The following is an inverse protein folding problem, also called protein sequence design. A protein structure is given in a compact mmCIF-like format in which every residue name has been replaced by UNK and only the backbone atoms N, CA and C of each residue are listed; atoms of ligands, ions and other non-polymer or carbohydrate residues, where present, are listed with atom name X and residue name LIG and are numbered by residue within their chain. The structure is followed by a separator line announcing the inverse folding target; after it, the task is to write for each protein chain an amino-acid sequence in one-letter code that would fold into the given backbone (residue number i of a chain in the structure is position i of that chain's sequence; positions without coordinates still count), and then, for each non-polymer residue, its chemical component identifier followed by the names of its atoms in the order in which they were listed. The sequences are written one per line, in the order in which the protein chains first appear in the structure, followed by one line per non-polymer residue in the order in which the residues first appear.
data_IF_663653827006
#
_entry.id   IF_663653827006
#
_cell.length_a   1.000
_cell.length_b   1.000
_cell.length_c   1.000
_cell.angle_alpha   90.00
_cell.angle_beta   90.00
_cell.angle_gamma   90.00
#
_symmetry.space_group_name_H-M   'P 1'
#
loop_
_entity.id
_entity.type
_entity.pdbx_description
1 polymer ?
#
# COMPACT_ATOMS: atom_id res chain seq x y z
N UNK A 1 -17.06 17.38 37.60
CA UNK A 1 -16.63 16.85 36.40
C UNK A 1 -15.47 17.28 35.97
N UNK A 2 -14.57 15.48 35.45
CA UNK A 2 -13.70 15.77 34.65
C UNK A 2 -13.99 16.35 33.14
N UNK A 3 -13.18 16.91 32.91
CA UNK A 3 -13.10 17.83 31.91
C UNK A 3 -12.30 16.77 30.90
N UNK A 4 -13.04 15.89 30.08
CA UNK A 4 -11.60 15.43 28.92
C UNK A 4 -11.36 16.52 27.72
N UNK A 5 -10.35 17.11 28.21
CA UNK A 5 -10.00 17.45 27.13
C UNK A 5 -9.47 16.50 26.01
N UNK A 6 -9.94 16.76 25.27
CA UNK A 6 -10.08 15.64 23.79
C UNK A 6 -9.03 16.65 22.92
N UNK A 7 -7.34 15.67 23.01
CA UNK A 7 -6.37 15.88 22.74
C UNK A 7 -6.52 16.06 21.42
N UNK A 8 -6.78 17.23 20.78
CA UNK A 8 -7.26 17.22 18.89
C UNK A 8 -5.56 17.05 18.49
N UNK A 9 -5.05 16.05 17.80
CA UNK A 9 -4.55 15.94 16.94
C UNK A 9 -3.84 16.66 15.88
N UNK A 10 -2.80 17.33 15.47
CA UNK A 10 -2.80 18.69 14.92
C UNK A 10 -1.16 18.87 13.72
N UNK A 11 -1.12 19.38 13.27
CA UNK A 11 1.07 19.74 12.84
C UNK A 11 1.53 20.23 14.00
N UNK A 12 1.40 20.41 15.13
CA UNK A 12 2.03 20.98 16.67
C UNK A 12 1.69 19.92 17.48
N UNK A 13 1.48 18.90 17.00
CA UNK A 13 1.63 17.58 17.85
C UNK A 13 3.11 17.28 17.55
N UNK A 14 3.58 16.72 16.17
CA UNK A 14 4.76 16.53 15.96
C UNK A 14 5.73 17.59 15.84
N UNK A 15 6.58 17.37 16.02
CA UNK A 15 8.25 17.83 15.60
C UNK A 15 8.61 17.49 13.98
N UNK A 16 8.92 18.19 12.83
CA UNK A 16 9.69 18.17 11.98
C UNK A 16 10.70 17.64 11.92
N UNK A 17 11.26 16.32 11.24
CA UNK A 17 12.60 16.29 11.26
C UNK A 17 13.07 16.73 10.03
N UNK A 18 12.86 16.16 8.88
CA UNK A 18 13.32 16.21 7.59
C UNK A 18 12.19 15.51 6.62
N UNK A 19 12.68 15.84 5.31
CA UNK A 19 11.89 15.07 4.07
C UNK A 19 12.32 13.75 3.63
N UNK A 20 11.84 12.87 3.66
CA UNK A 20 11.80 11.36 3.16
C UNK A 20 11.20 11.09 2.12
N UNK A 21 10.36 11.50 1.31
CA UNK A 21 9.84 11.34 0.36
C UNK A 21 9.10 13.03 -0.24
N UNK A 22 8.89 12.62 -1.63
CA UNK A 22 7.73 13.80 -2.45
C UNK A 22 6.85 12.89 -3.29
N UNK A 23 6.04 13.57 -2.99
CA UNK A 23 4.36 13.49 -4.14
C UNK A 23 3.81 13.96 -4.76
N UNK A 24 2.85 13.33 -5.59
CA UNK A 24 2.13 14.40 -6.66
C UNK A 24 1.34 15.17 -5.99
N UNK A 25 0.78 15.25 -4.70
CA UNK A 25 0.36 16.36 -3.98
C UNK A 25 1.48 17.18 -2.87
N UNK A 26 2.25 16.94 -2.24
CA UNK A 26 3.19 17.51 -1.71
C UNK A 26 3.87 16.61 -1.52
N UNK A 27 4.49 16.64 0.17
CA UNK A 27 5.62 15.88 1.08
C UNK A 27 5.63 15.01 1.91
N UNK A 28 6.33 14.16 2.30
CA UNK A 28 6.80 13.15 3.34
C UNK A 28 7.55 13.43 4.00
N UNK A 29 7.24 13.58 5.19
CA UNK A 29 8.60 14.05 6.27
C UNK A 29 8.44 13.02 7.51
N UNK A 30 9.34 12.51 7.71
CA UNK A 30 9.98 11.91 9.19
C UNK A 30 9.60 13.22 10.52
N UNK A 31 8.89 12.48 11.16
CA UNK A 31 8.21 13.35 12.26
C UNK A 31 8.74 12.14 13.80
N UNK A 32 8.56 13.30 14.84
CA UNK A 32 8.67 12.80 15.90
C UNK A 32 7.64 13.28 16.58
N UNK A 33 6.59 12.21 17.28
CA UNK A 33 5.37 13.06 18.04
C UNK A 33 5.97 13.66 19.79
N UNK A 34 5.52 15.15 19.56
CA UNK A 34 6.29 15.97 20.37
C UNK A 34 6.32 15.22 22.69
N UNK A 35 4.99 14.20 22.80
CA UNK A 35 4.77 13.92 23.75
C UNK A 35 5.53 11.99 24.19
N UNK A 36 5.62 11.35 22.69
CA UNK A 36 5.02 9.78 22.85
C UNK A 36 6.89 9.77 22.65
N UNK A 37 7.56 10.64 22.41
CA UNK A 37 8.59 10.58 21.60
C UNK A 37 8.87 9.55 19.93
N UNK A 38 7.87 8.94 19.66
CA UNK A 38 8.01 7.78 18.21
C UNK A 38 8.23 8.69 17.37
N UNK A 39 8.66 8.62 16.56
CA UNK A 39 8.82 8.43 14.73
C UNK A 39 7.35 8.05 13.90
N UNK A 40 7.70 8.97 13.18
CA UNK A 40 6.27 8.87 12.16
C UNK A 40 6.84 9.15 10.80
N UNK A 41 6.28 8.76 9.97
CA UNK A 41 6.06 9.12 8.34
C UNK A 41 4.60 10.01 7.99
N UNK A 42 4.77 11.47 7.82
CA UNK A 42 4.06 12.31 7.50
C UNK A 42 3.42 13.19 6.71
N UNK A 43 2.94 12.24 5.72
CA UNK A 43 1.88 12.44 4.57
C UNK A 43 2.06 13.70 4.38
N UNK A 44 2.18 14.96 3.89
CA UNK A 44 1.85 16.67 3.89
C UNK A 44 1.16 16.59 2.74
N UNK A 45 0.12 16.87 2.16
CA UNK A 45 -0.96 16.99 0.98
C UNK A 45 -1.15 18.63 0.88
N UNK A 46 -1.22 19.17 -0.04
CA UNK A 46 -1.86 20.60 -0.67
C UNK A 46 -3.37 20.33 -0.38
N UNK A 47 -4.34 21.14 -0.17
CA UNK A 47 -5.93 21.16 -1.01
C UNK A 47 -6.16 21.34 -1.96
N UNK A 48 -5.18 22.62 -2.09
CA UNK A 48 -5.14 22.89 -3.82
C UNK A 48 -4.51 22.19 -4.95
N UNK A 49 -3.44 21.93 -4.57
CA UNK A 49 -3.13 20.35 -5.53
C UNK A 49 -4.29 19.33 -5.58
N UNK A 50 -4.91 18.51 -4.53
CA UNK A 50 -5.42 17.77 -4.37
C UNK A 50 -6.69 18.07 -5.40
N UNK A 51 -7.43 19.32 -5.31
CA UNK A 51 -8.76 19.88 -6.09
C UNK A 51 -8.29 20.25 -7.54
N UNK A 52 -7.15 20.75 -7.32
CA UNK A 52 -6.76 21.18 -9.07
C UNK A 52 -6.38 19.93 -9.85
N UNK A 53 -6.33 18.83 -9.30
CA UNK A 53 -6.09 17.70 -9.85
C UNK A 53 -7.23 16.68 -9.77
N UNK A 54 -8.67 16.90 -9.24
CA UNK A 54 -9.95 16.56 -8.63
C UNK A 54 -9.72 14.70 -8.11
N UNK A 55 -8.64 14.74 -7.41
CA UNK A 55 -8.10 13.53 -6.27
C UNK A 55 -8.71 13.87 -5.14
N UNK A 56 -10.36 14.69 -4.65
CA UNK A 56 -10.38 14.36 -3.58
C UNK A 56 -11.23 13.18 -3.38
N UNK A 57 -12.26 12.29 -3.58
CA UNK A 57 -12.25 11.27 -3.46
C UNK A 57 -11.51 10.08 -3.02
N UNK A 58 -10.37 10.04 -4.17
CA UNK A 58 -9.47 9.36 -4.12
C UNK A 58 -8.51 9.43 -2.83
N UNK A 59 -8.07 10.72 -2.27
CA UNK A 59 -7.52 10.57 -0.70
C UNK A 59 -8.29 10.67 0.11
N UNK A 60 -9.69 11.05 0.19
CA UNK A 60 -10.59 10.72 1.45
C UNK A 60 -11.07 8.88 1.36
N UNK A 61 -11.01 8.37 0.15
CA UNK A 61 -11.12 6.75 -0.13
C UNK A 61 -10.09 6.36 0.92
N UNK A 62 -8.62 6.84 0.39
CA UNK A 62 -7.35 6.16 1.49
C UNK A 62 -7.19 6.62 2.52
N UNK A 63 -8.08 7.52 2.83
CA UNK A 63 -7.92 7.93 4.73
C UNK A 63 -9.08 6.99 5.51
N UNK A 64 -10.28 6.50 4.31
CA UNK A 64 -11.05 5.85 5.13
C UNK A 64 -10.61 4.51 5.21
N UNK A 65 -9.92 3.68 4.02
CA UNK A 65 -9.64 2.36 3.82
C UNK A 65 -8.65 2.30 5.27
N UNK A 66 -7.68 2.91 5.11
CA UNK A 66 -6.65 3.18 6.27
C UNK A 66 -6.66 3.22 7.56
N UNK A 67 -8.25 3.71 8.05
CA UNK A 67 -8.68 3.80 9.07
C UNK A 67 -9.42 3.01 9.64
N UNK A 68 -9.68 2.03 8.80
CA UNK A 68 -9.89 0.38 8.87
C UNK A 68 -9.57 -0.53 9.16
N UNK A 69 -8.23 -0.70 8.20
CA UNK A 69 -6.87 -1.61 7.81
C UNK A 69 -5.86 -1.56 9.16
N UNK A 70 -6.07 -2.93 9.60
CA UNK A 70 -4.47 -2.62 10.86
C UNK A 70 -4.12 -4.20 10.69
N UNK A 71 -2.58 -3.89 10.27
CA UNK A 71 -1.88 -5.35 9.83
C UNK A 71 -0.84 -5.10 9.81
N UNK A 72 0.45 -6.51 10.15
CA UNK A 72 1.82 -5.88 10.26
C UNK A 72 2.65 -5.76 8.95
N UNK A 73 1.93 -6.38 7.94
CA UNK A 73 2.47 -6.37 6.51
C UNK A 73 1.64 -5.18 5.78
N UNK A 74 0.96 -4.13 6.23
CA UNK A 74 0.52 -3.08 5.74
C UNK A 74 1.38 -1.66 6.33
N UNK A 75 1.53 -1.03 6.08
CA UNK A 75 1.88 0.47 6.39
C UNK A 75 0.73 1.04 7.10
N UNK A 76 0.62 1.12 8.63
CA UNK A 76 -0.77 1.75 9.19
C UNK A 76 -0.86 3.16 9.47
N UNK A 77 -1.57 3.53 9.49
CA UNK A 77 -1.93 4.56 9.47
C UNK A 77 -2.45 4.76 11.28
N UNK A 78 -1.73 5.87 11.96
CA UNK A 78 -1.78 6.42 13.10
C UNK A 78 -3.02 7.54 13.15
N UNK A 79 -2.84 8.71 12.57
CA UNK A 79 -3.44 9.75 12.55
C UNK A 79 -3.86 10.53 11.16
N UNK A 80 -4.68 10.83 10.67
CA UNK A 80 -5.03 12.14 9.94
C UNK A 80 -5.68 13.31 10.47
N UNK A 81 -5.23 14.42 9.78
CA UNK A 81 -5.69 15.97 10.18
C UNK A 81 -5.47 16.49 9.38
N UNK A 82 -6.28 17.71 8.92
CA UNK A 82 -5.90 18.66 8.43
C UNK A 82 -5.69 20.32 8.79
N UNK A 83 -5.19 21.06 8.39
CA UNK A 83 -5.38 22.75 8.79
C UNK A 83 -5.91 23.93 7.54
N UNK A 84 -5.66 24.59 7.81
CA UNK A 84 -6.10 25.49 6.58
C UNK A 84 -5.61 25.24 4.89
N UNK A 85 -4.71 24.79 4.76
CA UNK A 85 -3.87 24.89 3.44
C UNK A 85 -3.82 23.42 3.29
N UNK A 86 -3.43 22.36 4.23
CA UNK A 86 -2.88 20.97 3.84
C UNK A 86 -3.84 19.84 4.69
N UNK A 87 -3.51 18.79 4.10
CA UNK A 87 -4.28 17.32 4.62
C UNK A 87 -2.69 16.55 5.36
N UNK A 88 -3.27 15.78 6.41
CA UNK A 88 -2.12 15.11 6.67
C UNK A 88 -2.52 13.29 6.98
N UNK A 89 -1.60 12.67 6.69
CA UNK A 89 -1.85 11.37 6.92
C UNK A 89 -0.17 11.40 7.85
N UNK A 90 -0.16 10.49 8.93
CA UNK A 90 0.60 10.25 10.05
C UNK A 90 0.05 8.77 9.74
N UNK A 91 1.60 8.15 9.20
CA UNK A 91 2.13 6.23 8.85
C UNK A 91 2.83 6.19 9.96
N UNK A 92 3.13 4.59 9.84
CA UNK A 92 4.31 3.48 9.94
C UNK A 92 5.49 4.23 9.23
N UNK A 93 6.67 4.63 10.31
CA UNK A 93 7.92 5.21 9.53
C UNK A 93 8.81 3.53 9.37
N UNK A 94 9.28 3.47 7.55
CA UNK A 94 9.77 2.71 7.09
C UNK A 94 11.15 3.35 6.82
N UNK A 95 11.94 2.80 6.98
CA UNK A 95 13.39 3.17 7.30
C UNK A 95 14.27 2.18 5.91
N UNK A 96 13.86 1.48 6.21
CA UNK A 96 14.50 0.19 5.03
C UNK A 96 14.66 0.63 3.61
N UNK A 97 13.59 1.69 3.32
CA UNK A 97 13.73 1.95 1.75
C UNK A 97 12.36 1.24 1.16
N UNK A 98 12.23 1.80 -0.01
CA UNK A 98 11.46 1.05 -1.12
C UNK A 98 12.50 -0.38 -1.94
N UNK A 99 11.43 -1.19 -2.36
CA UNK A 99 12.35 -2.20 -3.27
C UNK A 99 12.81 -2.07 -4.66
N UNK A 100 12.06 -0.47 -4.94
CA UNK A 100 12.70 0.30 -6.36
C UNK A 100 14.27 0.66 -5.81
N UNK A 101 13.91 1.89 -5.25
CA UNK A 101 15.10 1.94 -4.16
C UNK A 101 16.46 0.54 -4.27
N UNK A 102 15.78 -0.36 -3.77
CA UNK A 102 16.97 -1.65 -3.83
C UNK A 102 17.18 -2.37 -5.29
N UNK A 103 16.36 -2.27 -5.98
CA UNK A 103 16.49 -3.36 -7.45
C UNK A 103 17.35 -2.51 -7.88
N UNK A 104 17.26 -0.85 -7.86
CA UNK A 104 17.95 -0.26 -9.32
C UNK A 104 19.55 -0.60 -8.64
N UNK A 105 19.49 -0.56 -7.56
CA UNK A 105 21.49 -1.06 -6.72
C UNK A 105 21.97 -1.93 -7.14
N UNK A 106 20.87 -3.03 -6.63
CA UNK A 106 21.50 -5.10 -7.24
C UNK A 106 21.15 -5.43 -8.18
N UNK A 107 20.86 -4.69 -9.35
CA UNK A 107 19.81 -5.14 -10.32
C UNK A 107 19.16 -6.47 -10.22
N UNK A 108 19.58 -7.18 -9.41
CA UNK A 108 18.73 -8.34 -9.44
C UNK A 108 18.57 -9.44 -7.45
N UNK A 109 17.67 -10.05 -7.31
CA UNK A 109 17.99 -10.20 -6.09
C UNK A 109 17.90 -12.00 -6.07
N UNK A 110 18.51 -12.62 -5.41
CA UNK A 110 17.90 -14.24 -5.00
C UNK A 110 16.86 -14.66 -5.23
N UNK A 111 17.07 -15.91 -5.36
CA UNK A 111 16.08 -16.59 -5.40
C UNK A 111 14.79 -16.20 -4.25
N UNK A 112 15.97 -16.73 -3.03
CA UNK A 112 15.43 -16.73 -1.41
C UNK A 112 15.16 -15.60 -0.63
N UNK A 113 15.86 -14.08 -1.69
CA UNK A 113 15.50 -12.87 -1.01
C UNK A 113 13.94 -12.53 -1.57
N UNK A 114 13.87 -13.17 -2.58
CA UNK A 114 12.67 -13.14 -3.64
C UNK A 114 11.66 -13.40 -2.96
N UNK A 115 11.41 -14.89 -2.41
CA UNK A 115 10.54 -16.01 -1.87
C UNK A 115 10.51 -14.66 -0.89
N UNK A 116 11.13 -14.81 -0.21
CA UNK A 116 10.83 -13.84 1.06
C UNK A 116 10.34 -12.54 0.97
N UNK A 117 10.22 -11.62 0.27
CA UNK A 117 9.95 -10.42 0.10
C UNK A 117 8.55 -11.08 -0.37
N UNK A 118 7.87 -11.89 -1.69
CA UNK A 118 6.89 -11.95 -2.30
C UNK A 118 5.82 -13.31 -1.28
N UNK A 119 6.41 -13.57 -0.24
CA UNK A 119 5.99 -14.22 1.01
C UNK A 119 5.10 -13.51 1.55
N UNK A 120 6.01 -12.31 2.38
CA UNK A 120 5.16 -11.32 2.74
C UNK A 120 4.01 -10.23 1.91
N UNK A 121 4.24 -10.24 0.71
CA UNK A 121 3.43 -9.87 0.10
C UNK A 121 2.28 -10.46 0.13
N UNK A 122 2.42 -11.70 -0.60
CA UNK A 122 0.95 -12.35 -0.33
C UNK A 122 0.53 -12.67 1.33
N UNK A 123 1.13 -12.20 2.19
CA UNK A 123 0.23 -12.40 4.20
C UNK A 123 -0.58 -10.79 3.56
N UNK A 124 0.00 -9.80 3.05
CA UNK A 124 -0.40 -8.65 3.14
C UNK A 124 -1.69 -8.52 2.19
N UNK A 125 -1.75 -9.04 0.71
CA UNK A 125 -2.55 -9.39 0.20
C UNK A 125 -3.85 -10.14 0.55
N UNK A 126 -3.45 -11.15 1.45
CA UNK A 126 -4.41 -11.98 2.12
C UNK A 126 -5.33 -11.31 2.98
N UNK A 127 -4.90 -10.27 3.58
CA UNK A 127 -5.25 -9.62 4.29
C UNK A 127 -6.31 -8.50 3.68
N UNK A 128 -5.96 -7.64 2.99
CA UNK A 128 -6.64 -6.57 2.30
C UNK A 128 -7.68 -7.69 2.00
N UNK A 129 -7.63 -8.96 0.75
CA UNK A 129 -8.30 -9.08 -0.30
C UNK A 129 -9.91 -10.26 0.79
N UNK A 130 -9.30 -10.21 2.52
CA UNK A 130 -10.37 -10.40 3.42
C UNK A 130 -10.82 -9.90 3.85
N UNK A 131 -10.95 -8.18 3.72
CA UNK A 131 -11.30 -7.41 4.07
C UNK A 131 -12.33 -6.61 2.99
N UNK A 132 -12.65 -7.75 1.83
CA UNK A 132 -12.81 -7.12 0.11
C UNK A 132 -12.08 -5.87 -0.44
N UNK A 133 -11.14 -5.46 0.04
CA UNK A 133 -10.41 -4.63 -0.69
C UNK A 133 -9.33 -5.41 -1.66
N UNK A 134 -9.49 -4.66 -2.94
CA UNK A 134 -8.30 -4.97 -4.23
C UNK A 134 -7.19 -3.70 -3.97
N UNK A 135 -5.90 -4.37 -4.35
CA UNK A 135 -4.87 -2.77 -3.98
C UNK A 135 -4.65 -1.99 -5.45
N UNK A 136 -4.57 -2.55 -6.55
CA UNK A 136 -4.26 -1.98 -7.70
C UNK A 136 -2.95 -2.32 -8.53
N UNK A 137 -1.91 -1.36 -7.45
CA UNK A 137 -1.04 -0.75 -8.04
C UNK A 137 0.61 -1.61 -6.84
N UNK A 138 -0.01 -2.92 -6.94
CA UNK A 138 1.16 -3.36 -6.33
C UNK A 138 2.56 -3.46 -7.23
N UNK A 139 3.55 -2.71 -6.76
CA UNK A 139 4.53 -2.46 -7.06
C UNK A 139 6.24 -2.26 -6.26
N UNK A 140 7.25 -2.63 -6.58
CA UNK A 140 8.58 -1.98 -5.97
C UNK A 140 8.59 -0.82 -5.30
N UNK A 141 8.22 0.23 -6.07
CA UNK A 141 7.97 1.36 -5.39
C UNK A 141 6.67 1.54 -4.20
N UNK A 142 6.18 0.76 -4.16
CA UNK A 142 4.51 0.51 -3.10
C UNK A 142 4.96 -0.47 -2.00
N UNK A 143 6.42 -1.44 -1.73
CA UNK A 143 6.49 -2.14 -1.05
C UNK A 143 8.01 -1.15 -0.80
N UNK A 144 7.85 -1.32 0.81
CA UNK A 144 8.64 -0.67 1.81
C UNK A 144 9.48 -1.71 2.93
N UNK A 145 10.44 -1.15 3.33
CA UNK A 145 11.36 -2.39 4.06
C UNK A 145 11.39 -1.77 5.52
N UNK A 146 11.34 -2.70 6.56
CA UNK A 146 11.16 -2.45 8.15
C UNK A 146 12.94 -2.27 8.31
N UNK A 147 13.05 -1.90 9.23
CA UNK A 147 14.73 -1.89 9.65
C UNK A 147 15.37 -3.44 9.69
N UNK A 148 14.24 -4.29 10.47
CA UNK A 148 14.55 -5.66 10.00
C UNK A 148 14.57 -6.45 8.31
N UNK A 149 14.19 -5.72 7.67
CA UNK A 149 13.89 -6.28 6.10
C UNK A 149 12.87 -7.03 5.95
N UNK A 150 11.21 -6.90 6.39
CA UNK A 150 10.32 -7.02 6.29
C UNK A 150 9.30 -6.04 5.20
N UNK A 151 8.95 -6.50 4.53
CA UNK A 151 8.19 -6.03 3.47
C UNK A 151 6.95 -5.30 4.25
N UNK A 152 6.87 -4.36 4.04
CA UNK A 152 5.15 -3.60 4.13
C UNK A 152 4.43 -3.07 3.05
N UNK A 153 3.16 -2.98 2.52
CA UNK A 153 2.55 -2.76 1.56
C UNK A 153 2.24 -1.58 1.59
N UNK A 154 2.23 -0.16 1.04
CA UNK A 154 1.59 1.09 1.63
C UNK A 154 0.71 1.62 0.01
N UNK A 155 0.36 2.54 -0.33
CA UNK A 155 -0.04 3.25 -1.06
C UNK A 155 -1.15 2.92 -1.63
N UNK A 156 -2.66 3.04 -0.76
CA UNK A 156 -3.89 2.87 -0.81
C UNK A 156 -4.58 3.83 -1.70
N UNK A 157 -3.68 4.84 -2.44
CA UNK A 157 -4.52 6.00 -3.11
C UNK A 157 -5.30 5.64 -4.53
N UNK A 158 -5.36 4.31 -5.16
CA UNK A 158 -6.35 4.08 -5.83
C UNK A 158 -6.74 2.14 -5.64
N UNK A 159 -6.49 2.17 -4.51
CA UNK A 159 -7.09 0.25 -3.72
C UNK A 159 -8.38 1.05 -3.70
N UNK A 160 -9.49 0.14 -4.09
CA UNK A 160 -10.69 -0.30 -3.98
C UNK A 160 -11.21 -1.54 -3.08
N UNK A 161 -12.82 -1.30 -2.83
CA UNK A 161 -13.47 -2.44 -2.12
C UNK A 161 -13.99 -3.21 -3.57
N UNK A 162 -13.62 -4.37 -4.02
CA UNK A 162 -14.62 -5.26 -4.61
C UNK A 162 -15.67 -5.06 -5.28
N UNK A 163 -16.48 -4.97 -6.30
CA UNK A 163 -17.31 -4.56 -6.28
C UNK A 163 -17.74 -5.31 -7.35
N UNK A 164 -19.20 -6.49 -7.45
CA UNK A 164 -19.69 -6.98 -8.91
C UNK A 164 -19.17 -6.65 -10.31
N UNK A 165 -18.91 -5.13 -10.24
CA UNK A 165 -18.56 -4.83 -11.53
C UNK A 165 -17.04 -3.36 -10.89
N UNK A 166 -16.06 -3.80 -11.47
CA UNK A 166 -15.03 -2.79 -11.44
C UNK A 166 -14.82 -2.44 -12.69
N UNK A 167 -15.20 -2.55 -13.96
CA UNK A 167 -15.12 -2.04 -15.89
C UNK A 167 -14.53 -0.57 -15.62
N UNK A 168 -15.06 0.10 -15.26
CA UNK A 168 -14.86 1.74 -14.64
C UNK A 168 -13.08 1.55 -13.90
N UNK A 169 -12.84 0.94 -13.51
CA UNK A 169 -11.53 1.27 -12.31
C UNK A 169 -10.20 0.75 -13.21
N UNK A 170 -10.05 1.92 -14.16
CA UNK A 170 -9.08 1.53 -15.02
C UNK A 170 -7.40 1.97 -14.38
N UNK A 171 -7.25 2.40 -13.47
CA UNK A 171 -6.27 2.83 -13.22
C UNK A 171 -5.20 2.03 -12.27
N UNK A 172 -3.39 2.55 -12.22
CA UNK A 172 -2.71 1.62 -11.94
C UNK A 172 -1.39 2.17 -12.70
N UNK A 173 -0.19 1.15 -12.08
CA UNK A 173 1.10 1.84 -13.08
C UNK A 173 0.84 0.56 -14.38
N UNK A 174 1.50 0.62 -15.04
CA UNK A 174 1.20 0.16 -16.40
C UNK A 174 2.26 -0.93 -16.92
N UNK A 175 3.09 -0.81 -16.36
CA UNK A 175 4.48 -2.34 -16.33
C UNK A 175 3.47 -3.01 -15.30
N UNK A 176 2.81 -2.97 -14.23
CA UNK A 176 2.59 -4.34 -13.57
C UNK A 176 0.96 -4.44 -13.74
N UNK A 177 0.24 -3.78 -14.48
CA UNK A 177 -1.04 -3.94 -14.80
C UNK A 177 -2.06 -5.01 -15.57
N UNK A 178 -2.71 -5.87 -14.65
CA UNK A 178 -3.14 -6.91 -15.88
C UNK A 178 -3.74 -6.59 -17.00
N UNK A 179 -4.06 -7.77 -17.52
CA UNK A 179 -4.18 -7.66 -19.23
C UNK A 179 -5.67 -7.38 -18.61
N UNK A 180 -6.48 -7.64 -18.24
CA UNK A 180 -8.04 -7.46 -17.90
C UNK A 180 -8.49 -5.68 -17.26
N UNK A 181 -7.28 -5.53 -16.36
CA UNK A 181 -7.65 -3.99 -16.20
C UNK A 181 -7.08 -2.74 -17.50
N UNK A 182 -6.34 -3.41 -18.18
CA UNK A 182 -5.69 -2.53 -19.36
C UNK A 182 -6.80 -2.60 -20.13
N UNK A 183 -7.62 -3.48 -20.62
CA UNK A 183 -8.62 -3.94 -21.52
C UNK A 183 -10.12 -3.37 -21.12
N UNK A 184 -10.23 -2.27 -19.72
CA UNK A 184 -11.19 -2.12 -19.17
C UNK A 184 -12.44 -3.37 -19.04
N UNK A 185 -11.81 -4.45 -18.80
CA UNK A 185 -13.03 -5.54 -18.48
C UNK A 185 -13.25 -5.78 -16.60
N UNK A 186 -14.05 -6.01 -16.57
CA UNK A 186 -14.82 -6.64 -15.19
C UNK A 186 -13.39 -7.55 -14.96
N UNK A 187 -13.05 -7.35 -13.54
CA UNK A 187 -11.91 -7.79 -12.18
C UNK A 187 -12.18 -7.51 -10.75
N UNK A 188 -11.45 -8.44 -10.23
CA UNK A 188 -11.11 -8.99 -8.87
C UNK A 188 -9.89 -9.01 -8.99
N UNK A 189 -9.21 -9.38 -7.31
CA UNK A 189 -8.59 -9.88 -6.89
C UNK A 189 -7.06 -10.98 -7.51
N UNK A 190 -7.27 -11.19 -8.84
CA UNK A 190 -6.06 -11.73 -9.70
C UNK A 190 -5.87 -10.91 -10.13
N UNK A 191 -6.03 -9.80 -9.99
CA UNK A 191 -5.00 -8.73 -10.86
C UNK A 191 -3.76 -7.82 -9.71
N UNK A 192 -4.25 -8.33 -8.85
CA UNK A 192 -2.93 -8.23 -7.48
C UNK A 192 -1.78 -9.10 -7.87
N UNK A 193 -2.25 -10.00 -7.82
CA UNK A 193 -1.63 -11.75 -8.31
C UNK A 193 -0.29 -11.35 -9.75
N UNK A 194 -1.22 -11.00 -10.73
CA UNK A 194 -0.43 -10.78 -12.02
C UNK A 194 0.57 -9.60 -11.38
N UNK A 195 0.75 -8.74 -11.11
CA UNK A 195 1.15 -7.48 -10.45
C UNK A 195 2.57 -9.01 -9.24
N UNK A 196 2.35 -9.68 -8.67
CA UNK A 196 3.21 -10.37 -7.94
C UNK A 196 4.26 -10.94 -9.16
N UNK A 197 3.30 -11.46 -10.05
CA UNK A 197 3.99 -12.03 -10.83
C UNK A 197 5.10 -11.10 -12.02
N UNK A 198 4.62 -10.19 -12.25
CA UNK A 198 5.61 -9.18 -12.59
C UNK A 198 6.62 -8.80 -11.80
N UNK A 199 6.43 -8.60 -10.47
CA UNK A 199 7.20 -8.23 -9.57
C UNK A 199 8.29 -9.57 -9.75
N UNK A 200 8.13 -11.06 -9.14
CA UNK A 200 8.78 -12.09 -9.38
C UNK A 200 10.18 -11.89 -10.55
N UNK A 201 8.92 -12.00 -11.82
CA UNK A 201 9.84 -12.01 -13.30
C UNK A 201 11.08 -10.44 -13.13
N UNK A 202 10.60 -9.15 -12.59
CA UNK A 202 11.60 -8.42 -12.68
C UNK A 202 12.71 -8.23 -11.42
N UNK A 203 12.48 -8.96 -10.57
CA UNK A 203 13.50 -9.26 -9.54
C UNK A 203 14.56 -11.28 -9.93
N UNK A 204 13.81 -11.67 -10.80
CA UNK A 204 14.99 -12.76 -11.06
C UNK A 204 15.64 -12.19 -12.54
N UNK A 205 15.15 -11.56 -13.19
CA UNK A 205 15.53 -10.55 -14.94
C UNK A 205 16.07 -9.65 -14.70
N UNK A 206 15.82 -8.36 -13.20
CA UNK A 206 16.39 -7.20 -13.66
C UNK A 206 15.64 -6.14 -14.56
N UNK A 207 14.60 -7.12 -15.12
CA UNK A 207 13.99 -5.89 -16.29
C UNK A 207 12.48 -6.37 -16.46
N UNK A 208 11.61 -5.74 -16.29
CA UNK A 208 9.84 -5.80 -16.77
C UNK A 208 9.44 -6.94 -17.55
N UNK A 209 8.96 -8.30 -17.51
CA UNK A 209 8.72 -8.97 -18.79
C UNK A 209 7.74 -8.15 -19.99
N UNK A 210 7.28 -7.05 -19.35
CA UNK A 210 6.26 -6.02 -20.68
C UNK A 210 6.96 -4.52 -20.60
N UNK A 211 7.87 -3.92 -21.34
CA UNK A 211 8.20 -2.66 -21.18
C UNK A 211 7.66 -1.83 -22.34
N UNK A 212 7.69 -0.81 -22.34
CA UNK A 212 7.30 0.43 -23.37
C UNK A 212 7.48 2.22 -22.99
N UNK A 213 7.66 2.52 -24.10
CA UNK A 213 7.73 4.62 -23.87
C UNK A 213 6.55 4.75 -22.93
N UNK A 214 5.26 4.06 -23.47
CA UNK A 214 3.81 4.49 -22.75
C UNK A 214 3.05 3.39 -22.49
N UNK A 215 1.79 4.01 -22.15
CA UNK A 215 0.69 2.89 -21.86
C UNK A 215 0.30 2.13 -23.04
N UNK A 216 0.33 2.54 -24.34
CA UNK A 216 -0.30 1.85 -25.28
C UNK A 216 0.70 0.83 -25.71
N UNK A 217 2.20 1.20 -26.08
CA UNK A 217 3.11 0.27 -26.35
C UNK A 217 3.60 -1.23 -25.20
N UNK A 218 2.92 -1.08 -23.92
CA UNK A 218 2.85 -1.55 -23.05
C UNK A 218 1.52 -2.72 -23.32
N UNK A 219 0.70 -1.82 -23.20
CA UNK A 219 -0.39 -3.10 -23.78
C UNK A 219 -0.60 -4.02 -25.33
N UNK A 220 0.27 -3.08 -25.79
CA UNK A 220 0.54 -3.95 -27.21
C UNK A 220 1.07 -4.89 -26.98
N UNK A 221 2.24 -5.22 -25.89
CA UNK A 221 3.19 -6.19 -25.51
C UNK A 221 2.66 -7.42 -25.05
N UNK A 222 1.81 -6.48 -24.01
CA UNK A 222 1.24 -7.71 -22.95
C UNK A 222 -0.30 -8.44 -23.85
N UNK A 223 -0.81 -7.67 -24.90
CA UNK A 223 -1.53 -8.42 -25.77
C UNK A 223 -1.12 -9.12 -26.47
N UNK A 224 -0.19 -9.18 -27.51
CA UNK A 224 0.45 -9.37 -28.47
C UNK A 224 1.30 -11.20 -28.11
N UNK A 225 2.38 -11.04 -26.82
CA UNK A 225 2.53 -12.21 -26.35
C UNK A 225 2.23 -12.62 -24.72
N UNK A 226 1.97 -14.11 -24.38
CA UNK A 226 2.23 -14.32 -23.31
C UNK A 226 3.60 -14.37 -23.13
N UNK A 227 4.37 -13.71 -21.86
CA UNK A 227 5.74 -14.09 -21.22
C UNK A 227 5.30 -15.52 -20.41
N UNK A 228 6.53 -15.92 -20.54
CA UNK A 228 6.55 -17.58 -19.93
C UNK A 228 8.31 -17.80 -20.32
N UNK A 229 8.85 -18.04 -18.85
CA UNK A 229 10.03 -18.18 -18.30
C UNK A 229 10.43 -19.76 -19.13
N UNK A 230 11.28 -20.28 -20.09
CA UNK A 230 11.42 -21.26 -20.54
C UNK A 230 12.72 -22.05 -19.48
N UNK A 231 13.36 -22.86 -20.05
CA UNK A 231 14.44 -23.10 -19.01
C UNK A 231 15.58 -22.90 -18.87
N UNK A 232 15.71 -22.66 -20.33
CA UNK A 232 16.92 -21.31 -20.35
C UNK A 232 17.07 -20.31 -19.81
N UNK A 233 15.77 -19.80 -19.97
CA UNK A 233 15.60 -18.58 -19.03
C UNK A 233 15.69 -18.17 -17.66
N UNK A 234 15.92 -19.64 -16.99
CA UNK A 234 15.57 -19.32 -15.47
C UNK A 234 17.57 -18.39 -15.11
N UNK A 235 16.99 -17.43 -14.38
CA UNK A 235 18.84 -17.43 -13.78
C UNK A 235 19.57 -17.89 -12.90
N UNK A 236 20.83 -18.29 -13.24
CA UNK A 236 21.83 -19.12 -12.32
C UNK A 236 21.40 -18.67 -10.58
N UNK A 237 21.26 -19.88 -9.83
CA UNK A 237 20.52 -20.17 -8.53
C UNK A 237 18.90 -19.64 -8.49
N UNK A 238 18.45 -19.95 -8.93
CA UNK A 238 16.75 -20.10 -9.14
C UNK A 238 16.26 -21.00 -9.70
N UNK A 239 15.19 -21.64 -9.21
CA UNK A 239 15.11 -23.11 -9.57
C UNK A 239 13.65 -23.35 -10.42
N UNK A 240 13.50 -24.17 -11.01
CA UNK A 240 12.08 -24.30 -12.24
C UNK A 240 10.44 -23.70 -11.22
N UNK A 241 11.06 -24.62 -10.12
CA UNK A 241 9.38 -23.89 -9.36
C UNK A 241 9.14 -22.67 -8.85
N UNK A 242 10.43 -21.70 -8.84
CA UNK A 242 9.86 -20.21 -8.81
C UNK A 242 9.95 -20.31 -10.13
N UNK A 243 10.48 -20.04 -11.35
CA UNK A 243 9.99 -20.12 -12.91
C UNK A 243 8.64 -20.24 -12.73
N UNK A 244 8.21 -21.15 -12.41
CA UNK A 244 7.06 -22.01 -12.48
C UNK A 244 5.19 -21.19 -11.88
N UNK A 245 5.89 -20.63 -10.86
CA UNK A 245 4.91 -20.15 -10.23
C UNK A 245 5.01 -18.50 -10.90
N UNK A 246 6.25 -18.30 -11.30
CA UNK A 246 6.26 -16.57 -12.05
C UNK A 246 5.38 -16.93 -13.23
N UNK A 247 5.45 -18.01 -13.59
CA UNK A 247 4.64 -17.94 -15.29
C UNK A 247 2.65 -18.58 -14.75
N UNK A 248 2.51 -18.72 -13.91
CA UNK A 248 1.32 -19.00 -13.31
C UNK A 248 0.64 -17.84 -13.18
N UNK A 249 1.30 -17.18 -12.65
CA UNK A 249 1.12 -15.43 -11.82
C UNK A 249 1.05 -14.42 -13.24
N UNK A 250 2.01 -14.49 -14.19
CA UNK A 250 1.77 -13.98 -14.98
C UNK A 250 0.44 -14.70 -16.38
N UNK A 251 -0.42 -15.57 -16.53
CA UNK A 251 -0.73 -15.82 -17.04
C UNK A 251 -2.23 -14.71 -17.03
N UNK A 252 -2.42 -14.43 -18.97
CA UNK A 252 -3.16 -13.46 -18.84
C UNK A 252 -4.80 -13.65 -18.98
N UNK A 253 -4.80 -15.05 -18.69
CA UNK A 253 -6.54 -15.00 -18.47
C UNK A 253 -6.70 -15.43 -16.89
N UNK A 254 -7.29 -14.46 -16.45
CA UNK A 254 -7.90 -14.42 -14.86
C UNK A 254 -7.70 -15.62 -14.23
N UNK A 255 -8.78 -16.33 -14.59
CA UNK A 255 -9.98 -17.80 -14.39
C UNK A 255 -8.48 -18.77 -14.06
N UNK A 256 -7.26 -18.78 -15.39
CA UNK A 256 -6.76 -20.04 -15.31
C UNK A 256 -5.25 -18.72 -14.60
N UNK A 257 -4.81 -17.73 -14.08
CA UNK A 257 -4.06 -17.59 -12.66
C UNK A 257 -3.93 -18.02 -11.58
N UNK A 258 -2.88 -18.14 -11.30
CA UNK A 258 -2.33 -18.85 -9.85
C UNK A 258 -3.34 -17.92 -8.81
N UNK A 259 -3.89 -18.31 -7.96
CA UNK A 259 -5.05 -17.13 -7.04
C UNK A 259 -6.19 -16.79 -6.97
N UNK A 260 -6.76 -17.57 -8.38
CA UNK A 260 -7.95 -17.82 -9.06
C UNK A 260 -9.08 -18.03 -8.30
N UNK A 261 -8.82 -18.87 -7.19
CA UNK A 261 -9.61 -19.77 -6.26
C UNK A 261 -9.25 -19.48 -4.81
N UNK A 262 -8.42 -18.34 -4.92
CA UNK A 262 -8.20 -17.45 -3.69
C UNK A 262 -6.57 -17.71 -3.16
N UNK A 263 -6.11 -17.28 -2.29
CA UNK A 263 -4.64 -16.84 -1.79
C UNK A 263 -4.44 -18.27 -1.04
N UNK A 264 -5.06 -19.29 -1.05
CA UNK A 264 -4.64 -20.42 -0.51
C UNK A 264 -3.27 -21.12 -1.56
N UNK A 265 -4.04 -20.89 -2.87
CA UNK A 265 -3.70 -21.59 -4.35
C UNK A 265 -2.27 -21.13 -4.31
N UNK A 266 -1.96 -19.81 -3.84
CA UNK A 266 -0.54 -19.31 -4.27
C UNK A 266 0.31 -19.80 -3.12
N UNK A 267 -0.04 -20.19 -1.77
CA UNK A 267 0.41 -21.05 -0.58
C UNK A 267 0.74 -22.40 -1.02
N UNK A 268 -0.11 -22.95 -1.61
CA UNK A 268 0.06 -24.30 -1.83
C UNK A 268 1.20 -24.71 -3.26
N UNK A 269 1.36 -23.47 -3.78
CA UNK A 269 2.78 -23.72 -5.06
C UNK A 269 3.97 -24.94 -4.68
N UNK A 270 4.18 -25.72 -4.86
CA UNK A 270 5.79 -26.17 -4.60
C UNK A 270 6.94 -25.69 -4.48
N UNK A 271 6.83 -24.21 -5.10
CA UNK A 271 8.02 -23.21 -4.77
C UNK A 271 7.28 -22.86 -3.09
N UNK A 272 6.43 -22.53 -2.62
CA UNK A 272 6.10 -22.07 -1.43
C UNK A 272 5.52 -22.79 -0.28
N UNK A 273 5.11 -24.53 -0.46
CA UNK A 273 4.16 -25.03 -0.13
C UNK A 273 4.82 -25.47 1.17
N UNK A 274 6.03 -25.26 1.52
CA UNK A 274 6.70 -25.80 2.45
C UNK A 274 7.78 -24.58 3.73
N UNK A 275 7.26 -22.88 3.01
CA UNK A 275 8.22 -21.97 3.09
C UNK A 275 7.04 -21.92 4.80
N UNK A 276 8.19 -21.31 5.38
CA UNK A 276 7.47 -21.38 6.85
C UNK A 276 7.16 -20.39 7.55
N UNK A 277 5.46 -19.98 7.14
CA UNK A 277 4.63 -19.27 6.95
C UNK A 277 3.96 -19.05 8.20
N UNK A 278 3.96 -19.72 9.34
CA UNK A 278 3.98 -19.21 10.64
C UNK A 278 4.91 -18.07 11.18
N UNK A 279 5.86 -18.70 11.52
CA UNK A 279 7.15 -17.52 11.52
C UNK A 279 7.57 -16.48 10.73
N UNK A 280 7.16 -16.36 9.99
CA UNK A 280 7.03 -15.06 8.94
C UNK A 280 5.94 -14.11 9.71
N UNK A 281 4.80 -14.99 9.59
CA UNK A 281 3.67 -14.26 10.39
C UNK A 281 4.50 -13.75 11.79
N UNK A 282 4.81 -13.88 12.62
CA UNK A 282 5.35 -13.75 13.74
C UNK A 282 6.48 -12.81 13.76
N UNK A 283 6.55 -12.68 11.77
CA UNK A 283 8.39 -11.77 12.02
C UNK A 283 9.41 -12.59 13.24
N UNK A 284 9.24 -13.27 13.15
CA UNK A 284 10.33 -14.25 14.13
C UNK A 284 11.48 -15.19 12.84
N UNK A 285 11.14 -15.43 11.33
CA UNK A 285 11.67 -15.55 10.19
C UNK A 285 13.23 -14.74 9.68
N UNK A 286 14.40 -15.21 10.02
CA UNK A 286 15.24 -13.81 9.79
C UNK A 286 15.29 -13.43 8.11
N UNK A 287 15.28 -12.29 8.31
CA UNK A 287 15.30 -11.31 6.75
C UNK A 287 16.44 -12.34 5.91
N UNK A 288 16.68 -12.53 4.61
CA UNK A 288 18.06 -12.68 4.02
C UNK A 288 18.31 -11.18 3.28
N UNK A 289 17.63 -10.52 3.89
CA UNK A 289 17.98 -9.11 3.09
C UNK A 289 17.52 -8.04 4.18
N UNK A 290 18.86 -7.28 4.77
CA UNK A 290 18.94 -6.34 5.45
C UNK A 290 19.43 -5.10 5.16
N UNK A 291 18.13 -3.89 5.01
CA UNK A 291 18.66 -2.74 4.44
C UNK A 291 19.89 -2.28 5.24
N UNK A 292 20.98 -2.08 4.41
CA UNK A 292 22.49 -1.53 5.43
C UNK A 292 22.28 -0.21 5.76
N UNK A 293 21.55 0.66 5.79
CA UNK A 293 21.26 2.05 6.16
C UNK A 293 19.86 2.22 7.16
N UNK A 294 19.86 2.97 8.15
CA UNK A 294 18.57 3.17 8.92
C UNK A 294 18.01 4.00 7.81
N UNK A 295 18.78 4.77 6.81
CA UNK A 295 17.73 6.06 6.46
C UNK A 295 17.91 5.54 4.85
N UNK A 296 17.48 4.78 3.93
CA UNK A 296 17.23 4.15 2.97
C UNK A 296 16.01 5.08 2.02
N UNK A 297 16.42 6.62 1.88
CA UNK A 297 15.40 7.71 1.41
C UNK A 297 16.78 8.30 0.28
N UNK A 298 15.42 8.64 -0.89
CA UNK A 298 16.28 9.13 -2.02
C UNK A 298 16.36 10.60 -1.56
N UNK A 299 17.59 10.88 -1.53
CA UNK A 299 18.14 12.92 -0.89
C UNK A 299 17.52 13.66 -2.56
N UNK A 300 17.46 12.68 -3.56
CA UNK A 300 17.06 13.79 -4.43
C UNK A 300 15.44 14.75 -4.23
N UNK A 301 14.79 14.25 -3.44
CA UNK A 301 13.44 14.38 -2.92
C UNK A 301 13.69 15.84 -2.12
N UNK A 302 14.87 16.39 -1.77
CA UNK A 302 14.78 17.35 -0.90
C UNK A 302 15.00 18.81 -1.60
N UNK A 303 15.50 18.88 -2.79
CA UNK A 303 16.27 19.90 -3.66
C UNK A 303 15.37 20.46 -4.54
N UNK A 304 13.71 19.89 -5.14
CA UNK A 304 13.06 20.48 -6.34
C UNK A 304 12.11 21.14 -5.36
N UNK A 305 12.28 22.70 -5.79
CA UNK A 305 10.81 23.94 -5.98
C UNK A 305 10.13 23.38 -7.64
N UNK A 306 8.82 23.55 -6.92
CA UNK A 306 7.73 23.25 -8.19
C UNK A 306 7.72 25.06 -8.52
N UNK A 307 7.95 24.96 -9.75
CA UNK A 307 7.79 26.12 -10.14
C UNK A 307 6.13 26.62 -10.78
N UNK A 308 5.42 27.06 -10.11
CA UNK A 308 3.88 27.47 -10.14
C UNK A 308 3.56 28.33 -11.47
N UNK A 309 3.22 28.11 -12.52
CA UNK A 309 2.73 28.74 -13.38
C UNK A 309 1.65 29.75 -13.47
N UNK A 310 1.53 30.79 -14.13
CA UNK A 310 0.62 32.13 -14.02
C UNK A 310 -1.03 31.04 -14.33
N UNK A 311 -0.74 30.59 -15.21
CA UNK A 311 -2.47 29.86 -15.65
C UNK A 311 -2.60 28.86 -13.64
N UNK A 312 -1.54 28.29 -13.64
CA UNK A 312 -1.96 27.75 -11.83
C UNK A 312 -2.00 28.52 -11.14
N UNK A 313 -1.82 29.92 -11.29
CA UNK A 313 -2.33 30.92 -10.14
C UNK A 313 -3.77 31.27 -10.12
N UNK A 314 -4.04 31.16 -11.28
CA UNK A 314 -5.31 31.67 -11.85
C UNK A 314 -6.45 30.53 -11.36
N UNK A 315 -5.93 29.13 -11.57
CA UNK A 315 -6.83 28.06 -11.35
C UNK A 315 -6.93 27.95 -9.52
N UNK A 316 -6.15 28.19 -8.91
CA UNK A 316 -5.57 28.30 -7.13
C UNK A 316 -6.71 29.37 -6.81
N UNK A 317 -6.72 30.22 -7.33
CA UNK A 317 -7.16 31.57 -6.96
C UNK A 317 -9.13 31.23 -6.88
N UNK A 318 -9.65 30.52 -8.23
CA UNK A 318 -10.81 29.84 -8.54
C UNK A 318 -11.20 29.08 -7.49
N UNK A 319 -10.34 28.04 -6.96
CA UNK A 319 -10.52 27.31 -6.26
C UNK A 319 -10.53 27.97 -4.49
N UNK A 320 -9.83 28.58 -4.10
CA UNK A 320 -9.94 29.55 -2.95
C UNK A 320 -11.38 30.31 -2.91
N UNK A 321 -11.67 30.10 -3.68
CA UNK A 321 -12.96 31.10 -3.91
C UNK A 321 -13.94 30.32 -3.84
N UNK A 322 -13.58 28.93 -3.90
CA UNK A 322 -15.33 28.01 -4.40
C UNK A 322 -15.71 27.38 -2.70
N UNK A 323 -17.01 27.32 -2.86
CA UNK A 323 -17.58 26.52 -1.54
C UNK A 323 -16.99 25.46 -1.02
N UNK A 324 -16.54 24.22 -2.48
CA UNK A 324 -15.90 23.31 -2.40
C UNK A 324 -14.86 23.24 -1.48
N UNK A 325 -13.80 23.91 -2.00
CA UNK A 325 -12.42 24.55 -0.69
C UNK A 325 -13.01 23.92 0.62
N UNK A 326 -13.79 24.46 1.16
CA UNK A 326 -14.34 24.30 2.85
C UNK A 326 -14.88 22.78 2.77
N UNK A 327 -15.42 22.44 2.07
CA UNK A 327 -16.62 21.39 2.57
C UNK A 327 -15.94 20.15 1.96
N UNK A 328 -15.05 19.95 0.61
CA UNK A 328 -14.05 18.72 0.30
C UNK A 328 -13.96 18.15 1.53
N UNK A 329 -13.04 18.07 2.51
CA UNK A 329 -12.53 17.22 3.82
C UNK A 329 -12.97 17.72 4.82
N UNK A 330 -14.33 17.76 5.16
CA UNK A 330 -14.98 17.83 6.06
C UNK A 330 -14.77 16.55 7.39
N UNK A 331 -14.64 15.70 6.90
CA UNK A 331 -14.24 14.23 7.63
C UNK A 331 -13.25 13.84 7.60
N UNK A 332 -11.92 14.54 7.36
CA UNK A 332 -10.41 14.11 6.52
C UNK A 332 -9.98 13.88 8.46
N UNK A 333 -10.29 13.21 9.64
CA UNK A 333 -9.92 13.22 10.54
C UNK A 333 -9.92 11.69 11.18
N UNK A 334 -8.97 11.21 11.39
CA UNK A 334 -9.01 10.07 12.30
C UNK A 334 -7.46 9.86 13.56
N UNK A 335 -8.01 9.32 14.37
CA UNK A 335 -7.52 8.96 15.92
C UNK A 335 -7.64 7.71 16.28
N UNK A 336 -5.84 6.85 16.16
CA UNK A 336 -5.83 5.64 16.74
C UNK A 336 -6.09 5.21 18.02
N UNK A 337 -6.02 6.15 19.10
CA UNK A 337 -5.79 6.10 20.80
C UNK A 337 -7.53 5.93 20.55
N UNK A 338 -8.08 7.32 20.28
CA UNK A 338 -9.62 7.77 20.35
C UNK A 338 -10.44 5.81 19.79
N UNK A 339 -10.02 5.74 18.88
CA UNK A 339 -10.54 4.32 18.40
C UNK A 339 -10.53 3.23 18.81
N UNK A 340 -9.30 2.85 19.87
CA UNK A 340 -9.13 2.14 20.74
C UNK A 340 -9.25 2.11 21.82
N UNK A 341 -10.08 3.39 22.72
CA UNK A 341 -11.00 3.52 23.64
C UNK A 341 -12.14 2.88 23.34
N UNK A 342 -12.82 3.19 22.32
CA UNK A 342 -13.92 3.57 21.89
C UNK A 342 -14.34 1.64 21.86
N UNK A 343 -13.78 1.17 20.82
CA UNK A 343 -13.57 -0.57 21.18
C UNK A 343 -13.59 -1.07 22.20
N UNK A 344 -12.23 -0.49 23.26
CA UNK A 344 -12.72 -0.90 24.58
C UNK A 344 -13.72 -0.80 25.42
N UNK A 345 -14.51 0.28 25.22
CA UNK A 345 -15.67 0.65 26.02
C UNK A 345 -17.27 -0.43 25.60
N UNK A 346 -17.15 -0.25 24.42
CA UNK A 346 -18.03 -1.07 23.92
C UNK A 346 -17.96 -2.28 23.91
N UNK A 347 -16.86 -3.28 23.78
CA UNK A 347 -16.82 -4.43 24.31
C UNK A 347 -17.47 -4.64 25.93
N UNK A 348 -16.56 -3.72 27.04
CA UNK A 348 -16.81 -3.45 28.40
C UNK A 348 -18.59 -3.69 28.39
N UNK A 349 -19.03 -2.70 27.54
CA UNK A 349 -20.42 -2.64 27.32
C UNK A 349 -21.47 -4.21 27.23
N UNK A 350 -20.84 -4.70 26.25
CA UNK A 350 -21.67 -5.95 25.67
C UNK A 350 -21.38 -7.07 26.75
N UNK A 351 -20.12 -7.32 27.35
CA UNK A 351 -19.49 -7.93 28.07
C UNK A 351 -21.05 -7.91 29.65
N UNK A 352 -20.58 -6.64 30.15
CA UNK A 352 -21.48 -6.35 30.81
C UNK A 352 -22.99 -6.34 30.52
N UNK A 353 -23.98 -6.32 29.23
CA UNK A 353 -25.35 -6.79 28.39
C UNK A 353 -25.42 -8.47 28.78
N UNK A 354 -24.32 -9.13 28.51
CA UNK A 354 -24.07 -10.59 28.54
C UNK A 354 -24.54 -11.04 29.80
N UNK A 355 -23.59 -10.57 30.94
CA UNK A 355 -23.88 -10.73 31.72
C UNK A 355 -25.59 -10.69 32.58
N UNK A 356 -25.90 -9.41 32.59
CA UNK A 356 -27.18 -9.13 33.40
C UNK A 356 -28.41 -9.46 32.48
N UNK A 357 -28.24 -10.19 31.15
CA UNK A 357 -29.15 -11.14 30.17
C UNK A 357 -28.99 -13.11 30.96
N UNK A 358 -27.54 -13.15 31.15
CA UNK A 358 -27.76 -14.65 32.26
C UNK A 358 -27.93 -14.39 33.06
N UNK A 359 -27.93 -13.40 34.04
CA UNK A 359 -28.47 -12.93 35.73
C UNK A 359 -30.17 -13.35 35.26
N UNK A 360 -30.53 -13.06 34.64
CA UNK A 360 -32.19 -12.69 34.54
C UNK A 360 -32.41 -14.18 34.13
N UNK A 361 -31.83 -14.76 32.83
CA UNK A 361 -32.15 -15.89 33.01
C UNK A 361 -31.98 -17.11 33.95
N UNK A 362 -31.19 -16.64 34.68
CA UNK A 362 -31.35 -17.85 36.18
C UNK A 362 -31.83 -17.41 37.42
N UNK A 363 -32.34 -16.44 37.08
CA UNK A 363 -33.74 -15.91 38.21
C UNK A 363 -35.41 -16.45 38.05
N UNK A 364 -35.71 -16.65 36.44
CA UNK A 364 -36.36 -17.72 36.15
C UNK A 364 -36.77 -18.93 36.19
#
# INVERSE_FOLDING_TARGET
SIIFILFIVSRNTFEFCYIIGKGGFGKVWKVRHKKTKNYYALKEMSKLKVLDKKSERSINSERELLSKLHNDFIVNMHYAFQDSENLYLVMDLMTGGDLRFHISRHKKFSEEQTRFFLCGIIIALEYIHSNNIIHRDIKPENLVLDENGYVRLTDFGIAKENMPDNRSETSGTPGYMSPEVMRALNHSFPVDFFALGVIGYEFMKGERPYVGRNRKEIKEQIMAKQVELQKEDISEGWSKESADFINKALIRKPENRIGFKGINELKAHPWLKYYPWEMLYRKSLPSPFIPENKDNFDKRYCESSDLITEDTKLRYEEILMSDHYNTAFTKFYYNIDENQKKKINTNKLKKKNNRRSEERFSRN
#
